data_IF_926753474302
#
_entry.id   IF_926753474302
#
_cell.length_a   1.000
_cell.length_b   1.000
_cell.length_c   1.000
_cell.angle_alpha   90.00
_cell.angle_beta   90.00
_cell.angle_gamma   90.00
#
_symmetry.space_group_name_H-M   'P 1'
#
loop_
_entity.id
_entity.type
_entity.pdbx_description
1 polymer ?
#
# COMPACT_ATOMS: atom_id res chain seq x y z
N UNK A 1 31.41 -7.31 8.96
CA UNK A 1 30.32 -8.39 8.87
C UNK A 1 30.29 -8.78 7.54
N UNK A 2 30.06 -9.74 7.06
CA UNK A 2 30.35 -10.22 5.42
C UNK A 2 29.30 -9.76 4.84
N UNK A 3 29.41 -9.28 3.45
CA UNK A 3 28.09 -9.02 2.46
C UNK A 3 26.98 -9.94 2.25
N UNK A 4 27.24 -11.31 2.45
CA UNK A 4 26.42 -12.69 2.80
C UNK A 4 25.53 -12.92 4.30
N UNK A 5 25.85 -12.07 5.19
CA UNK A 5 25.52 -12.07 6.23
C UNK A 5 23.82 -11.70 6.15
N UNK A 6 22.94 -12.76 6.62
CA UNK A 6 21.14 -12.64 6.53
C UNK A 6 20.95 -11.46 7.71
N UNK A 7 20.63 -10.84 7.53
CA UNK A 7 20.17 -9.76 8.38
C UNK A 7 18.54 -10.32 8.76
N UNK A 8 17.61 -10.65 7.83
CA UNK A 8 16.22 -10.65 7.99
C UNK A 8 16.04 -12.65 7.66
N UNK A 9 15.33 -13.49 8.82
CA UNK A 9 15.33 -14.82 7.97
C UNK A 9 13.74 -14.65 8.89
N UNK A 10 12.89 -15.44 7.66
CA UNK A 10 11.12 -15.70 7.92
C UNK A 10 11.33 -16.89 7.36
N UNK A 11 11.10 -17.91 7.92
CA UNK A 11 10.85 -19.21 8.20
C UNK A 11 8.98 -20.05 8.36
N UNK A 12 8.54 -20.02 7.34
CA UNK A 12 6.80 -20.11 7.36
C UNK A 12 6.22 -19.40 8.38
N UNK A 13 6.49 -17.88 8.32
CA UNK A 13 5.52 -17.11 9.04
C UNK A 13 4.27 -17.26 8.79
N UNK A 14 3.70 -17.51 9.96
CA UNK A 14 1.53 -17.15 9.64
C UNK A 14 1.35 -16.38 10.89
N UNK A 15 0.09 -15.63 10.59
CA UNK A 15 -0.76 -14.82 11.25
C UNK A 15 -2.21 -15.17 10.65
N UNK A 16 -2.59 -16.08 11.82
CA UNK A 16 -4.22 -15.71 11.77
C UNK A 16 -4.85 -14.70 12.86
N UNK A 17 -5.80 -13.96 12.32
CA UNK A 17 -6.97 -13.25 13.08
C UNK A 17 -8.48 -14.48 13.20
N UNK A 18 -8.88 -13.90 14.15
CA UNK A 18 -10.71 -14.42 14.60
C UNK A 18 -11.50 -13.32 14.11
N UNK A 19 -12.15 -13.01 13.02
CA UNK A 19 -13.18 -12.69 13.04
C UNK A 19 -14.29 -12.55 12.83
N UNK A 20 -15.28 -12.22 14.22
CA UNK A 20 -16.30 -12.00 14.76
C UNK A 20 -17.32 -11.19 13.78
N UNK A 21 -18.30 -12.22 13.10
CA UNK A 21 -19.79 -11.46 12.25
C UNK A 21 -20.74 -10.76 13.24
N UNK A 22 -21.26 -9.83 13.61
CA UNK A 22 -22.20 -9.77 14.37
C UNK A 22 -23.30 -10.65 13.61
N UNK A 23 -24.21 -11.28 14.35
CA UNK A 23 -25.26 -11.90 14.06
C UNK A 23 -26.66 -10.80 14.33
N UNK A 24 -27.16 -10.43 12.57
CA UNK A 24 -28.13 -9.54 12.55
C UNK A 24 -29.00 -9.96 13.36
N UNK A 25 -29.64 -9.45 14.70
CA UNK A 25 -30.98 -10.00 15.44
C UNK A 25 -31.95 -9.92 14.64
N UNK A 26 -32.72 -10.50 14.24
CA UNK A 26 -33.94 -10.63 13.53
C UNK A 26 -35.39 -9.68 14.02
N UNK A 27 -35.32 -8.63 12.87
CA UNK A 27 -36.46 -7.59 13.40
C UNK A 27 -37.82 -8.11 13.87
N UNK A 28 -37.83 -9.93 13.33
CA UNK A 28 -39.50 -10.41 13.60
C UNK A 28 -39.79 -11.08 15.01
N UNK A 29 -41.08 -10.82 15.62
CA UNK A 29 -40.84 -11.41 17.10
C UNK A 29 -40.72 -13.19 16.51
N UNK A 30 -41.37 -13.57 15.62
CA UNK A 30 -41.41 -14.87 15.23
C UNK A 30 -40.01 -15.09 15.11
N UNK A 31 -39.10 -14.22 14.29
CA UNK A 31 -37.44 -15.19 14.01
C UNK A 31 -36.65 -14.85 15.69
N UNK A 32 -37.12 -13.82 16.93
CA UNK A 32 -36.43 -14.44 18.07
C UNK A 32 -37.02 -15.38 18.46
N UNK A 33 -38.18 -16.13 18.31
CA UNK A 33 -38.60 -17.62 18.73
C UNK A 33 -37.85 -18.70 18.57
N UNK A 34 -37.89 -18.63 16.99
CA UNK A 34 -36.78 -19.51 15.91
C UNK A 34 -35.62 -19.55 16.85
N UNK A 35 -34.55 -18.72 16.96
CA UNK A 35 -33.48 -18.20 17.94
C UNK A 35 -33.22 -18.73 18.92
N UNK A 36 -34.23 -18.25 19.84
CA UNK A 36 -34.23 -19.25 21.13
C UNK A 36 -34.37 -20.90 21.23
N UNK A 37 -35.40 -21.55 20.02
CA UNK A 37 -35.56 -22.54 20.10
C UNK A 37 -34.19 -23.59 19.59
N UNK A 38 -33.50 -23.10 18.53
CA UNK A 38 -32.34 -23.30 17.95
C UNK A 38 -31.08 -22.96 19.18
N UNK A 39 -31.47 -22.31 19.69
CA UNK A 39 -30.07 -22.17 21.16
C UNK A 39 -30.61 -23.06 22.08
N UNK A 40 -31.59 -23.81 22.39
CA UNK A 40 -31.79 -25.05 23.38
C UNK A 40 -31.57 -26.22 22.53
N UNK A 41 -31.36 -26.61 21.21
CA UNK A 41 -31.63 -27.69 20.65
C UNK A 41 -30.36 -27.66 19.93
N UNK A 42 -29.51 -26.59 19.61
CA UNK A 42 -28.34 -26.64 19.35
C UNK A 42 -27.12 -25.59 20.09
N UNK A 43 -26.34 -26.10 21.25
CA UNK A 43 -26.04 -25.08 21.86
C UNK A 43 -24.52 -24.61 21.77
N UNK A 44 -23.98 -25.49 20.52
CA UNK A 44 -22.44 -25.31 19.77
C UNK A 44 -22.27 -24.52 18.95
N UNK A 45 -22.75 -23.22 18.90
CA UNK A 45 -22.59 -22.27 17.72
C UNK A 45 -22.90 -20.62 18.18
N UNK A 46 -21.96 -20.66 19.27
CA UNK A 46 -22.18 -19.15 19.81
C UNK A 46 -21.78 -17.80 19.42
N UNK A 47 -21.43 -18.29 18.69
CA UNK A 47 -20.25 -16.53 17.46
C UNK A 47 -20.01 -17.11 15.79
N UNK A 48 -20.84 -16.58 15.09
CA UNK A 48 -19.88 -17.21 13.74
C UNK A 48 -18.56 -16.51 13.47
N UNK A 49 -17.58 -17.21 14.25
CA UNK A 49 -16.30 -16.49 14.14
C UNK A 49 -15.86 -17.33 12.98
N UNK A 50 -14.88 -16.79 12.09
CA UNK A 50 -14.34 -16.95 10.94
C UNK A 50 -12.53 -16.61 11.06
N UNK A 51 -11.74 -17.88 11.49
CA UNK A 51 -10.23 -17.78 10.91
C UNK A 51 -9.37 -16.98 9.53
N UNK A 52 -9.42 -15.96 9.81
CA UNK A 52 -8.96 -15.31 8.67
C UNK A 52 -7.32 -15.58 8.96
N UNK A 53 -6.45 -16.03 7.82
CA UNK A 53 -5.18 -16.04 7.64
C UNK A 53 -4.90 -14.89 6.70
N UNK A 54 -4.18 -13.97 7.41
CA UNK A 54 -3.49 -12.76 6.80
C UNK A 54 -2.01 -12.73 6.45
N UNK A 55 -1.11 -13.99 7.14
CA UNK A 55 -0.06 -14.49 6.47
C UNK A 55 -0.38 -15.52 6.63
N UNK A 56 -0.11 -16.98 5.57
CA UNK A 56 -0.04 -18.19 5.89
C UNK A 56 1.16 -18.62 4.59
N UNK A 57 1.99 -19.27 5.53
CA UNK A 57 3.42 -19.66 5.39
C UNK A 57 4.42 -18.80 4.83
N UNK A 58 4.68 -17.49 4.75
CA UNK A 58 5.66 -16.64 4.50
C UNK A 58 7.06 -16.85 4.60
N UNK A 59 7.77 -17.25 3.66
CA UNK A 59 9.11 -17.13 4.03
C UNK A 59 10.01 -16.52 2.96
N UNK A 60 11.16 -15.81 3.54
CA UNK A 60 12.47 -14.87 2.56
C UNK A 60 13.52 -15.11 3.35
N UNK A 61 14.51 -14.53 3.10
CA UNK A 61 15.21 -13.90 3.74
C UNK A 61 15.93 -12.66 3.05
N UNK A 62 16.43 -12.09 3.83
CA UNK A 62 17.20 -10.71 3.26
C UNK A 62 18.75 -10.20 3.64
N UNK A 63 19.74 -10.29 3.00
CA UNK A 63 21.26 -10.01 2.97
C UNK A 63 21.51 -8.61 3.70
N UNK A 64 22.35 -8.36 4.57
CA UNK A 64 23.00 -6.77 4.23
C UNK A 64 23.12 -6.20 3.45
N UNK A 65 22.83 -5.03 3.50
CA UNK A 65 22.89 -3.63 2.27
C UNK A 65 21.88 -4.42 1.23
N UNK A 66 20.98 -4.91 1.47
CA UNK A 66 19.92 -5.69 0.21
C UNK A 66 19.02 -4.13 0.58
N UNK A 67 18.13 -4.47 -0.61
CA UNK A 67 16.70 -3.12 -0.65
C UNK A 67 15.55 -4.14 -1.87
N UNK A 68 14.77 -4.16 -0.77
CA UNK A 68 13.70 -5.63 -0.63
C UNK A 68 12.93 -4.53 -1.01
N UNK A 69 12.19 -4.52 -1.97
CA UNK A 69 10.53 -4.04 -2.14
C UNK A 69 9.48 -5.42 -1.76
N UNK A 70 8.86 -5.12 -1.00
CA UNK A 70 7.25 -5.91 -0.94
C UNK A 70 5.66 -5.04 -1.28
N UNK A 71 5.64 -6.09 -2.37
CA UNK A 71 4.54 -5.16 -3.32
C UNK A 71 3.08 -6.29 -2.96
N UNK A 72 2.24 -5.73 -3.62
CA UNK A 72 1.15 -6.75 -3.14
C UNK A 72 -0.31 -5.63 -3.37
N UNK A 73 -1.58 -6.51 -3.54
CA UNK A 73 -3.20 -5.32 -3.43
C UNK A 73 -3.17 -5.30 -1.89
N UNK A 74 -4.10 -4.39 -2.02
CA UNK A 74 -4.65 -4.70 -1.15
C UNK A 74 -5.33 -6.06 0.05
N UNK A 75 -4.94 -5.71 0.80
CA UNK A 75 -5.65 -7.29 1.80
C UNK A 75 -4.55 -8.67 1.10
N UNK A 76 -3.42 -8.23 0.95
CA UNK A 76 -2.52 -9.58 0.51
C UNK A 76 -1.66 -9.51 1.95
N UNK A 77 -1.77 -9.08 2.75
CA UNK A 77 -1.23 -9.39 4.17
C UNK A 77 0.45 -8.36 4.47
N UNK A 78 0.47 -7.30 3.53
CA UNK A 78 1.76 -6.56 3.66
C UNK A 78 1.68 -5.89 5.10
N UNK A 79 0.90 -5.43 5.82
CA UNK A 79 0.75 -4.12 6.32
C UNK A 79 0.88 -5.30 8.06
N UNK A 80 0.24 -6.32 7.67
CA UNK A 80 0.57 -7.70 8.86
C UNK A 80 1.70 -8.21 8.91
N UNK A 81 2.31 -8.20 7.67
CA UNK A 81 3.98 -8.34 7.53
C UNK A 81 4.81 -7.47 8.12
N UNK A 82 4.44 -6.37 8.12
CA UNK A 82 4.79 -5.19 8.13
C UNK A 82 5.36 -5.12 9.87
N UNK A 83 3.82 -4.85 10.82
CA UNK A 83 3.27 -5.13 11.86
C UNK A 83 4.24 -6.36 12.57
N UNK A 84 4.11 -7.54 11.87
CA UNK A 84 5.00 -8.66 12.41
C UNK A 84 6.52 -8.21 13.06
N UNK A 85 7.16 -8.37 11.58
CA UNK A 85 8.83 -7.63 11.63
C UNK A 85 8.87 -6.43 12.26
N UNK A 86 8.06 -5.29 13.01
CA UNK A 86 8.61 -4.12 13.66
C UNK A 86 8.00 -4.93 15.39
N UNK A 87 8.10 -6.00 15.42
CA UNK A 87 7.47 -6.82 16.78
C UNK A 87 6.17 -6.06 17.46
N UNK A 88 5.32 -5.49 16.16
CA UNK A 88 3.88 -5.25 16.99
C UNK A 88 2.87 -5.44 17.25
N UNK A 89 3.38 -6.88 16.56
CA UNK A 89 2.61 -8.08 17.01
C UNK A 89 3.34 -9.36 16.35
N UNK A 90 2.74 -10.33 17.40
CA UNK A 90 3.47 -11.84 16.84
C UNK A 90 3.07 -12.79 15.84
N UNK A 91 3.87 -13.23 15.35
CA UNK A 91 3.19 -14.54 14.56
C UNK A 91 2.32 -15.41 15.20
N UNK A 92 1.51 -16.14 14.46
CA UNK A 92 0.97 -17.13 15.23
C UNK A 92 1.70 -18.50 15.07
N UNK A 93 2.41 -18.53 13.94
CA UNK A 93 3.10 -20.09 14.09
C UNK A 93 4.53 -19.56 12.62
N UNK A 94 5.37 -20.04 12.91
CA UNK A 94 6.91 -20.00 12.39
C UNK A 94 7.91 -18.95 12.99
N UNK A 95 9.13 -18.93 12.22
CA UNK A 95 10.16 -18.00 13.26
C UNK A 95 10.83 -16.96 12.66
N UNK A 96 11.24 -16.04 13.16
CA UNK A 96 11.87 -14.94 12.32
C UNK A 96 12.50 -14.43 12.73
N UNK A 97 14.04 -14.31 12.37
CA UNK A 97 15.05 -13.80 13.15
C UNK A 97 15.50 -12.95 12.54
N UNK A 98 16.11 -12.09 13.21
CA UNK A 98 16.43 -10.28 12.52
C UNK A 98 17.82 -10.28 13.51
N UNK A 99 18.82 -9.66 12.71
CA UNK A 99 20.34 -9.10 13.17
C UNK A 99 20.52 -7.83 13.28
N UNK A 100 20.86 -7.38 14.61
CA UNK A 100 20.69 -5.84 14.54
C UNK A 100 19.66 -4.83 15.27
N UNK A 101 19.57 -3.62 14.67
CA UNK A 101 18.89 -2.82 14.97
C UNK A 101 18.08 -2.45 14.12
N UNK A 102 16.01 -2.66 14.88
CA UNK A 102 14.82 -2.82 13.61
C UNK A 102 14.42 -1.09 13.81
N UNK A 103 14.74 -0.18 12.69
CA UNK A 103 13.36 0.87 13.15
C UNK A 103 12.72 0.79 12.17
N UNK A 104 11.44 1.04 12.30
CA UNK A 104 10.21 0.87 11.32
C UNK A 104 9.53 2.17 10.94
N UNK A 105 9.56 3.21 9.78
CA UNK A 105 8.23 3.60 9.67
C UNK A 105 7.26 3.41 9.18
N UNK A 106 6.24 3.32 10.09
CA UNK A 106 5.01 2.59 9.78
C UNK A 106 4.04 3.57 9.88
N UNK A 107 4.18 4.54 11.27
CA UNK A 107 3.30 5.58 11.13
C UNK A 107 4.04 7.20 11.60
N UNK A 108 4.48 7.85 10.69
CA UNK A 108 5.04 8.86 10.73
C UNK A 108 4.39 10.17 11.95
N UNK A 109 4.83 9.98 13.21
CA UNK A 109 4.53 11.39 13.87
C UNK A 109 3.33 10.62 14.83
N UNK A 110 3.75 8.88 14.75
CA UNK A 110 3.46 8.16 16.06
C UNK A 110 4.17 8.71 17.63
N UNK A 111 3.47 8.92 18.32
CA UNK A 111 4.22 9.10 19.43
C UNK A 111 4.61 11.06 19.88
N UNK A 112 4.26 11.65 18.96
CA UNK A 112 4.25 13.16 19.10
C UNK A 112 2.86 13.43 20.23
N UNK A 113 3.79 14.61 21.38
CA UNK A 113 2.71 15.00 22.03
C UNK A 113 2.16 16.38 21.42
N UNK A 114 1.30 17.00 21.30
CA UNK A 114 0.30 17.96 21.01
C UNK A 114 0.72 18.92 21.68
N UNK A 115 0.77 19.10 23.06
CA UNK A 115 1.17 20.12 23.67
C UNK A 115 2.72 20.56 23.95
N UNK A 116 3.65 19.50 23.59
CA UNK A 116 4.62 20.07 23.50
C UNK A 116 5.42 20.31 22.12
N UNK A 117 6.23 21.32 22.60
CA UNK A 117 7.06 22.32 21.12
C UNK A 117 7.62 21.05 20.17
N UNK A 118 7.99 21.54 19.27
CA UNK A 118 8.39 21.13 18.13
C UNK A 118 9.61 20.14 18.29
N UNK A 119 10.36 21.31 19.24
CA UNK A 119 11.76 20.62 19.72
C UNK A 119 11.70 19.63 20.76
N UNK A 120 10.90 19.55 21.87
CA UNK A 120 10.79 19.09 22.45
C UNK A 120 9.96 17.15 21.91
N UNK A 121 9.41 17.52 20.89
CA UNK A 121 8.89 16.30 20.28
C UNK A 121 9.77 15.91 19.27
N UNK A 122 10.84 16.60 19.17
CA UNK A 122 12.34 15.74 17.96
C UNK A 122 12.59 14.96 19.33
N UNK A 123 13.18 15.17 20.56
CA UNK A 123 13.56 14.47 21.59
C UNK A 123 12.95 13.31 21.56
N UNK A 124 11.32 13.80 22.43
CA UNK A 124 10.43 12.61 22.51
C UNK A 124 10.89 11.62 21.59
N UNK A 125 10.08 11.95 20.37
CA UNK A 125 9.90 10.71 19.05
C UNK A 125 11.42 9.91 18.84
N UNK A 126 12.54 10.94 18.93
CA UNK A 126 13.70 10.23 19.03
C UNK A 126 13.94 9.75 19.88
N UNK A 127 13.89 9.51 21.02
CA UNK A 127 13.83 8.30 21.71
C UNK A 127 13.40 7.20 21.71
N UNK A 128 11.58 7.58 21.82
CA UNK A 128 10.78 6.16 21.06
C UNK A 128 11.07 5.86 20.32
N UNK A 129 12.31 6.52 18.71
CA UNK A 129 11.97 5.57 18.06
C UNK A 129 13.85 4.63 18.41
N UNK A 130 14.36 4.85 18.98
CA UNK A 130 15.56 4.03 20.23
C UNK A 130 16.98 5.48 19.86
N UNK A 131 16.98 6.38 19.55
CA UNK A 131 18.13 7.45 20.02
C UNK A 131 18.31 7.30 21.34
N UNK A 132 19.53 7.63 21.40
CA UNK A 132 20.22 8.26 22.51
C UNK A 132 20.21 9.88 22.64
N UNK A 133 20.31 10.73 23.30
CA UNK A 133 20.11 11.83 23.72
C UNK A 133 21.15 12.67 23.23
N UNK A 134 22.51 11.63 23.25
CA UNK A 134 23.55 12.69 22.69
C UNK A 134 23.50 12.13 20.87
N UNK A 135 22.80 11.44 20.61
CA UNK A 135 22.24 11.38 18.77
C UNK A 135 21.14 12.78 18.28
N UNK A 136 20.34 12.91 19.08
CA UNK A 136 19.52 13.68 19.37
C UNK A 136 20.39 14.94 19.15
N UNK A 137 21.28 15.23 20.46
CA UNK A 137 22.26 16.84 20.05
C UNK A 137 22.69 16.34 18.79
N UNK A 138 23.56 16.23 18.50
CA UNK A 138 24.23 15.71 17.44
C UNK A 138 23.51 15.96 16.35
N UNK A 139 22.06 15.37 15.25
CA UNK A 139 21.53 15.51 14.22
C UNK A 139 20.25 16.37 14.98
N UNK A 140 20.36 17.29 15.66
CA UNK A 140 18.80 18.06 16.41
C UNK A 140 18.81 19.56 14.67
N UNK A 141 20.12 19.84 14.45
CA UNK A 141 20.46 21.33 13.46
C UNK A 141 19.69 20.37 12.11
N UNK A 142 20.52 19.37 11.91
CA UNK A 142 19.91 19.21 10.95
C UNK A 142 18.53 18.11 10.38
N UNK A 143 17.87 17.96 11.51
CA UNK A 143 16.69 17.32 11.36
C UNK A 143 15.94 18.37 11.68
N UNK A 144 15.87 19.63 12.18
CA UNK A 144 15.68 20.71 11.92
C UNK A 144 14.99 21.75 10.54
N UNK A 145 16.59 22.12 10.12
CA UNK A 145 17.05 21.99 8.88
C UNK A 145 15.84 21.31 7.47
N UNK A 146 16.40 19.99 7.85
CA UNK A 146 15.23 18.99 6.98
C UNK A 146 13.64 19.12 6.79
N UNK A 147 13.31 19.10 8.22
CA UNK A 147 11.70 19.43 8.10
C UNK A 147 11.02 20.91 7.44
N UNK A 148 12.19 21.82 7.69
CA UNK A 148 11.55 23.48 7.07
C UNK A 148 10.92 24.03 8.27
N UNK A 149 10.92 23.32 9.36
CA UNK A 149 9.72 23.55 10.34
C UNK A 149 10.71 25.06 11.28
N UNK A 150 11.44 25.25 11.04
CA UNK A 150 13.05 25.87 12.45
C UNK A 150 12.05 27.22 13.25
N UNK A 151 11.73 28.14 12.03
CA UNK A 151 10.69 29.33 12.58
C UNK A 151 9.89 28.70 13.37
N UNK A 152 9.20 27.41 13.64
CA UNK A 152 8.06 27.39 14.90
C UNK A 152 8.59 26.20 15.77
N UNK A 153 9.73 25.58 16.04
CA UNK A 153 10.46 25.10 16.17
C UNK A 153 10.22 24.73 17.84
N UNK A 154 10.03 25.85 19.15
CA UNK A 154 9.68 26.24 19.92
C UNK A 154 8.24 26.04 19.96
N UNK A 155 7.29 26.51 19.19
CA UNK A 155 5.83 26.55 18.95
C UNK A 155 5.24 25.41 19.87
N UNK A 156 4.14 25.06 20.35
CA UNK A 156 3.61 23.77 20.39
C UNK A 156 3.08 23.31 19.31
N UNK A 157 3.37 21.83 18.88
CA UNK A 157 2.76 21.62 18.16
C UNK A 157 1.05 21.24 17.28
N UNK A 158 0.34 21.36 18.08
CA UNK A 158 -0.95 21.60 18.33
C UNK A 158 -1.39 23.06 17.76
N UNK A 159 -0.21 24.01 17.24
CA UNK A 159 -0.43 25.28 16.41
C UNK A 159 0.27 24.47 14.90
N UNK A 160 0.96 23.88 14.59
CA UNK A 160 1.04 23.17 13.23
C UNK A 160 0.21 23.34 12.35
N UNK A 161 0.40 23.33 11.01
CA UNK A 161 -0.47 22.69 10.40
C UNK A 161 0.14 21.43 9.96
N UNK A 162 -0.99 20.58 9.28
CA UNK A 162 -0.74 19.18 9.31
C UNK A 162 0.36 18.40 8.27
N UNK A 163 0.94 19.56 7.30
CA UNK A 163 2.07 19.90 6.56
C UNK A 163 3.56 19.64 7.35
N UNK A 164 3.64 21.22 8.87
CA UNK A 164 4.70 21.09 9.58
C UNK A 164 5.00 20.28 10.46
N UNK A 165 3.46 19.15 10.96
CA UNK A 165 3.36 18.08 11.58
C UNK A 165 4.18 17.12 11.17
N UNK A 166 3.97 16.66 9.74
CA UNK A 166 4.29 15.47 9.11
C UNK A 166 5.84 16.14 8.71
N UNK A 167 6.01 16.82 8.64
CA UNK A 167 7.62 17.73 7.60
C UNK A 167 8.76 16.89 9.18
N UNK A 168 8.11 17.60 10.42
CA UNK A 168 8.69 17.49 11.42
C UNK A 168 9.21 15.57 11.90
N UNK A 169 8.04 14.73 12.06
CA UNK A 169 7.71 13.81 12.27
C UNK A 169 8.96 12.73 11.21
N UNK A 170 8.62 13.27 9.91
CA UNK A 170 9.73 12.49 8.98
C UNK A 170 11.33 13.15 9.24
N UNK A 171 10.94 14.16 9.44
CA UNK A 171 12.33 14.57 9.56
C UNK A 171 13.50 13.74 10.73
N UNK A 172 12.59 13.76 11.87
CA UNK A 172 13.77 12.83 13.18
C UNK A 172 13.76 11.28 12.60
N UNK A 173 12.51 10.92 11.99
CA UNK A 173 12.29 9.34 11.14
C UNK A 173 13.53 9.42 10.31
N UNK A 174 14.13 9.50 9.52
CA UNK A 174 15.04 9.63 8.56
C UNK A 174 16.32 10.17 9.12
N UNK A 175 16.24 10.94 10.10
CA UNK A 175 17.86 10.70 11.10
C UNK A 175 18.21 9.72 11.87
N UNK A 176 17.73 8.63 11.15
CA UNK A 176 17.22 7.30 12.74
C UNK A 176 18.96 6.58 11.49
N UNK A 177 19.32 5.85 12.48
CA UNK A 177 20.60 5.12 12.00
C UNK A 177 20.50 3.57 12.23
N UNK A 178 19.30 2.97 11.97
CA UNK A 178 19.31 1.61 12.21
C UNK A 178 20.45 0.19 11.47
N UNK A 179 20.52 -1.01 11.97
CA UNK A 179 21.27 -1.81 10.66
C UNK A 179 19.86 -1.77 9.61
N UNK A 180 18.66 -2.42 10.09
CA UNK A 180 17.35 -2.71 8.98
C UNK A 180 16.38 -1.35 9.38
N UNK A 181 15.60 -1.28 8.44
CA UNK A 181 14.80 -0.54 8.69
C UNK A 181 14.00 -0.57 7.32
N UNK A 182 12.66 -0.49 8.08
CA UNK A 182 11.46 -0.99 7.64
C UNK A 182 10.73 0.20 7.47
N UNK A 183 10.44 0.23 5.91
CA UNK A 183 9.42 1.88 5.32
C UNK A 183 8.09 1.23 4.67
N UNK A 184 7.03 2.10 5.30
CA UNK A 184 5.85 2.25 4.65
C UNK A 184 5.71 2.77 3.50
N UNK A 185 4.53 2.50 3.29
CA UNK A 185 3.80 3.56 2.00
C UNK A 185 3.86 5.55 2.24
N UNK A 186 4.51 5.63 3.40
CA UNK A 186 4.30 6.74 4.95
C UNK A 186 5.01 8.06 3.99
N UNK A 187 6.19 7.69 2.45
CA UNK A 187 6.87 9.01 1.71
C UNK A 187 6.05 9.17 0.79
N UNK A 188 4.95 9.42 0.91
CA UNK A 188 4.45 10.18 0.09
C UNK A 188 3.19 10.92 0.34
N UNK A 189 3.96 12.02 1.73
CA UNK A 189 3.12 12.90 2.86
C UNK A 189 4.11 13.98 2.65
N UNK A 190 3.34 15.36 2.53
CA UNK A 190 4.08 16.78 2.05
C UNK A 190 3.62 16.90 0.57
N UNK A 191 4.35 18.12 0.66
CA UNK A 191 4.02 18.30 -1.31
C UNK A 191 5.48 17.74 -2.03
N UNK A 192 5.07 18.10 -3.19
CA UNK A 192 6.10 17.26 -4.38
C UNK A 192 7.53 17.51 -4.15
N UNK A 193 8.11 18.86 -3.72
CA UNK A 193 9.60 19.24 -3.18
C UNK A 193 9.43 18.72 -2.14
N UNK A 194 9.38 18.39 -1.12
CA UNK A 194 9.04 17.43 0.23
C UNK A 194 9.02 16.24 0.14
N UNK A 195 8.63 15.40 -0.62
CA UNK A 195 8.60 14.48 -1.22
C UNK A 195 9.64 13.45 -1.83
N UNK A 196 10.10 14.22 -2.82
CA UNK A 196 11.39 14.18 -3.68
C UNK A 196 12.74 14.54 -2.48
N UNK A 197 12.69 15.41 -1.33
CA UNK A 197 13.55 15.04 -0.65
C UNK A 197 13.56 13.92 0.19
N UNK A 198 12.20 13.44 0.97
CA UNK A 198 12.57 12.42 1.19
C UNK A 198 13.15 11.15 0.78
N UNK A 199 12.44 10.86 -0.19
CA UNK A 199 13.03 9.65 -1.60
C UNK A 199 14.89 10.06 -1.82
N UNK A 200 15.37 11.52 -1.92
CA UNK A 200 16.75 11.32 -1.95
C UNK A 200 17.37 10.92 -0.66
N UNK A 201 16.87 11.35 0.46
CA UNK A 201 17.51 11.18 1.65
C UNK A 201 17.61 9.20 2.02
N UNK A 202 16.29 8.11 1.73
CA UNK A 202 15.83 7.16 1.44
C UNK A 202 17.00 6.82 0.64
N UNK A 203 17.54 7.80 -0.61
CA UNK A 203 18.23 6.59 -1.17
C UNK A 203 19.70 6.94 -0.95
N UNK A 204 20.24 8.26 -0.13
CA UNK A 204 21.05 7.99 0.78
C UNK A 204 21.40 6.88 2.03
N UNK A 205 20.48 6.84 2.39
CA UNK A 205 20.38 5.72 3.54
C UNK A 205 20.67 4.45 3.17
N UNK A 206 20.35 4.17 2.06
CA UNK A 206 20.41 2.64 1.08
C UNK A 206 22.33 2.67 0.76
N UNK A 207 22.38 3.95 0.15
CA UNK A 207 23.88 3.68 -0.30
C UNK A 207 24.53 3.48 1.21
N UNK A 208 24.61 4.19 2.09
CA UNK A 208 24.94 4.00 3.37
C UNK A 208 25.07 1.99 3.61
N UNK A 209 24.39 1.29 2.98
CA UNK A 209 25.08 -0.46 2.93
C UNK A 209 23.94 -0.87 4.29
N UNK A 210 23.17 -0.34 4.33
CA UNK A 210 22.07 -0.43 5.52
C UNK A 210 20.78 -1.28 4.85
N UNK A 211 20.41 -2.18 5.58
CA UNK A 211 19.40 -3.22 5.04
C UNK A 211 17.78 -2.60 4.75
N UNK A 212 17.56 -2.33 3.85
CA UNK A 212 16.07 -1.88 3.62
C UNK A 212 14.83 -2.66 3.14
N UNK A 213 13.79 -2.82 4.12
CA UNK A 213 12.52 -3.53 3.68
C UNK A 213 11.65 -2.03 3.08
N UNK A 214 10.97 -1.82 1.94
CA UNK A 214 10.17 -0.71 1.20
C UNK A 214 8.87 -1.64 1.23
N UNK A 215 7.68 -0.96 1.83
CA UNK A 215 6.41 -1.49 1.32
C UNK A 215 5.81 0.05 0.17
N UNK A 216 5.47 -0.72 -0.69
CA UNK A 216 4.56 0.34 -1.38
C UNK A 216 3.90 0.03 -2.36
N UNK A 217 2.60 0.54 -3.02
CA UNK A 217 1.77 0.11 -3.91
C UNK A 217 2.46 1.18 -4.91
N UNK A 218 3.40 1.73 -5.36
CA UNK A 218 4.00 2.84 -6.28
C UNK A 218 5.23 2.12 -6.80
N UNK A 219 4.84 1.56 -8.30
CA UNK A 219 5.63 0.88 -8.75
C UNK A 219 7.13 1.58 -9.08
N UNK A 220 6.79 2.55 -9.39
CA UNK A 220 7.82 3.63 -9.64
C UNK A 220 8.80 3.82 -8.62
N UNK A 221 8.86 3.85 -7.31
CA UNK A 221 9.20 4.26 -6.40
C UNK A 221 10.01 2.77 -6.07
N UNK A 222 9.34 1.36 -6.12
CA UNK A 222 10.26 0.47 -6.21
C UNK A 222 10.83 0.27 -6.69
N UNK A 223 10.93 0.93 -8.16
CA UNK A 223 12.13 0.65 -9.02
C UNK A 223 12.80 1.51 -9.16
N UNK A 224 12.89 2.89 -8.32
CA UNK A 224 14.28 3.65 -7.73
C UNK A 224 15.08 2.89 -7.14
N UNK A 225 14.00 2.55 -5.79
CA UNK A 225 14.97 2.01 -4.68
C UNK A 225 15.02 0.91 -4.64
N UNK A 226 14.85 -0.48 -5.19
CA UNK A 226 14.89 -1.36 -5.00
C UNK A 226 15.58 -2.13 -5.88
N UNK A 227 16.52 -3.46 -5.43
CA UNK A 227 17.23 -3.94 -5.93
C UNK A 227 16.23 -5.45 -6.34
N UNK A 228 15.36 -6.29 -5.69
CA UNK A 228 14.37 -6.96 -5.54
C UNK A 228 13.66 -6.75 -4.75
N UNK A 229 12.65 -7.68 -5.13
CA UNK A 229 11.17 -7.51 -5.18
C UNK A 229 10.18 -8.49 -4.49
N UNK A 230 9.61 -9.18 -3.49
CA UNK A 230 8.81 -10.08 -2.92
C UNK A 230 7.58 -9.14 -3.40
N UNK A 231 6.01 -10.31 -4.04
CA UNK A 231 5.06 -9.95 -4.43
C UNK A 231 4.55 -10.85 -3.40
N UNK A 232 3.20 -10.65 -2.60
CA UNK A 232 2.62 -11.13 -2.11
C UNK A 232 0.90 -11.02 -2.73
N UNK A 233 0.50 -12.29 -2.38
CA UNK A 233 -0.53 -12.45 -2.79
C UNK A 233 -2.17 -13.19 -1.36
N UNK A 234 -2.52 -12.68 -1.08
CA UNK A 234 -3.52 -13.60 0.01
C UNK A 234 -2.35 -14.03 1.17
N UNK A 235 -1.96 -13.79 1.73
CA UNK A 235 -1.06 -13.91 2.70
C UNK A 235 0.20 -14.95 2.83
N UNK A 236 0.46 -14.80 0.78
CA UNK A 236 1.45 -15.94 0.22
C UNK A 236 2.52 -15.04 -0.45
N UNK A 237 3.75 -15.52 0.05
CA UNK A 237 4.69 -15.35 -1.52
C UNK A 237 4.52 -15.77 -2.22
N UNK A 238 4.17 -14.84 -3.69
CA UNK A 238 3.91 -15.24 -4.96
C UNK A 238 5.43 -15.17 -5.98
N UNK A 239 6.35 -14.53 -5.88
CA UNK A 239 7.44 -13.96 -6.25
C UNK A 239 8.31 -13.72 -5.51
N UNK A 240 9.51 -13.89 -5.84
CA UNK A 240 10.60 -13.32 -5.46
C UNK A 240 11.94 -13.17 -6.07
N UNK A 241 12.46 -12.44 -6.27
CA UNK A 241 13.56 -11.78 -7.01
C UNK A 241 13.51 -10.79 -7.83
N UNK A 242 14.29 -10.59 -9.23
CA UNK A 242 14.39 -9.32 -10.06
C UNK A 242 12.88 -8.46 -10.12
N UNK A 243 13.12 -6.78 -9.77
CA UNK A 243 12.10 -5.98 -10.02
C UNK A 243 11.38 -5.82 -11.20
N UNK A 244 11.56 -6.15 -12.07
CA UNK A 244 10.69 -5.56 -13.25
C UNK A 244 9.87 -6.88 -13.57
N UNK A 245 10.83 -8.08 -13.19
CA UNK A 245 9.57 -9.19 -13.45
C UNK A 245 8.76 -9.35 -12.06
N UNK A 246 8.63 -9.09 -10.72
CA UNK A 246 7.88 -9.12 -9.77
C UNK A 246 7.09 -7.81 -9.80
N UNK A 247 6.93 -6.73 -10.68
CA UNK A 247 6.20 -5.84 -11.25
C UNK A 247 5.11 -6.34 -12.03
N UNK A 248 5.61 -7.33 -13.35
CA UNK A 248 4.75 -8.02 -13.90
C UNK A 248 3.85 -8.91 -13.73
N UNK A 249 4.59 -9.75 -12.73
CA UNK A 249 3.78 -10.79 -11.86
C UNK A 249 2.60 -10.13 -10.82
N UNK A 250 3.04 -8.96 -10.34
CA UNK A 250 2.12 -8.28 -9.51
C UNK A 250 0.75 -7.71 -10.56
N UNK A 251 1.02 -7.09 -11.74
CA UNK A 251 0.03 -6.85 -12.77
C UNK A 251 -0.62 -7.81 -13.04
N UNK A 252 0.26 -8.51 -13.44
CA UNK A 252 -1.15 -10.28 -13.95
C UNK A 252 -1.90 -10.33 -13.14
N UNK A 253 -1.72 -10.78 -11.29
CA UNK A 253 -2.27 -11.37 -10.19
C UNK A 253 -3.38 -9.68 -9.83
N UNK A 254 -3.59 -8.62 -10.53
CA UNK A 254 -4.19 -7.88 -10.57
C UNK A 254 -5.30 -6.98 -11.52
N UNK A 255 -4.89 -7.54 -12.60
CA UNK A 255 -5.83 -7.72 -13.75
C UNK A 255 -6.63 -9.06 -13.94
N UNK A 256 -7.37 -8.89 -13.22
CA UNK A 256 -8.91 -9.60 -14.33
C UNK A 256 -8.78 -9.37 -15.61
N UNK A 257 -8.34 -10.51 -16.25
CA UNK A 257 -7.97 -10.60 -17.50
C UNK A 257 -9.98 -10.12 -17.88
N UNK A 258 -10.72 -9.10 -17.95
CA UNK A 258 -11.68 -9.28 -18.50
C UNK A 258 -11.25 -8.12 -19.62
N UNK A 259 -11.52 -9.34 -20.97
CA UNK A 259 -11.66 -8.88 -22.17
C UNK A 259 -13.10 -8.02 -22.81
N UNK A 260 -14.01 -8.46 -21.48
CA UNK A 260 -15.28 -7.56 -21.71
C UNK A 260 -15.61 -7.10 -20.56
N UNK A 261 -15.90 -5.87 -20.57
CA UNK A 261 -16.47 -4.87 -19.73
C UNK A 261 -17.78 -4.86 -19.51
N UNK A 262 -18.14 -5.29 -19.01
CA UNK A 262 -19.86 -4.94 -18.18
C UNK A 262 -19.82 -3.81 -17.43
N UNK A 263 -20.82 -3.11 -17.99
CA UNK A 263 -21.22 -1.50 -17.58
C UNK A 263 -22.37 -1.34 -16.81
N UNK A 264 -23.25 -2.38 -16.86
CA UNK A 264 -24.63 -2.79 -16.82
C UNK A 264 -25.03 -2.21 -15.12
N UNK A 265 -23.64 -2.57 -14.19
CA UNK A 265 -23.78 -1.75 -12.66
C UNK A 265 -23.70 -0.51 -12.26
N UNK A 266 -23.35 0.24 -13.77
CA UNK A 266 -22.94 1.75 -13.32
C UNK A 266 -24.27 1.90 -13.69
N UNK A 267 -24.60 3.61 -13.14
CA UNK A 267 -25.72 4.30 -13.19
C UNK A 267 -25.31 5.30 -14.10
N UNK A 268 -25.94 5.22 -15.38
CA UNK A 268 -25.56 6.30 -16.43
C UNK A 268 -25.55 7.88 -16.02
N UNK A 269 -24.91 8.37 -16.76
CA UNK A 269 -25.23 9.88 -16.11
C UNK A 269 -25.34 10.88 -17.34
N UNK A 270 -25.98 11.92 -17.40
CA UNK A 270 -26.06 12.95 -18.30
C UNK A 270 -27.05 12.68 -18.87
N UNK A 271 -27.79 12.90 -20.31
CA UNK A 271 -29.35 12.77 -20.61
C UNK A 271 -30.08 12.16 -21.31
N UNK A 272 -28.57 10.57 -20.79
CA UNK A 272 -28.83 9.34 -21.57
C UNK A 272 -29.56 9.01 -23.07
N UNK A 273 -29.09 10.12 -23.62
CA UNK A 273 -29.82 9.80 -25.24
C UNK A 273 -28.88 8.13 -25.84
N UNK A 274 -27.85 8.41 -25.35
CA UNK A 274 -27.02 7.20 -25.57
C UNK A 274 -26.04 6.34 -24.53
N UNK A 275 -26.39 5.30 -24.54
CA UNK A 275 -25.44 4.76 -22.76
C UNK A 275 -24.44 3.48 -23.66
N UNK A 276 -23.07 3.89 -23.05
CA UNK A 276 -22.60 2.76 -23.04
C UNK A 276 -23.14 1.58 -22.16
N UNK A 277 -23.03 0.11 -22.96
CA UNK A 277 -23.48 -0.82 -22.33
C UNK A 277 -22.30 -1.84 -22.18
N UNK A 278 -21.47 -2.09 -22.75
CA UNK A 278 -20.43 -2.52 -22.92
C UNK A 278 -18.86 -1.98 -23.48
N UNK A 279 -17.66 -2.88 -23.58
CA UNK A 279 -16.64 -2.47 -24.27
C UNK A 279 -15.89 -4.07 -24.38
N UNK A 280 -15.79 -4.37 -25.56
CA UNK A 280 -14.68 -5.65 -25.66
C UNK A 280 -13.26 -5.54 -26.45
N UNK A 281 -12.47 -6.48 -26.13
CA UNK A 281 -11.18 -6.43 -27.02
C UNK A 281 -11.33 -7.64 -27.90
N UNK A 282 -11.73 -7.67 -29.21
CA UNK A 282 -11.64 -8.77 -30.02
C UNK A 282 -10.36 -9.61 -30.38
N UNK A 283 -10.50 -10.95 -30.37
CA UNK A 283 -9.33 -11.63 -30.65
C UNK A 283 -8.21 -11.93 -29.38
N UNK A 284 -8.15 -11.26 -28.07
CA UNK A 284 -7.07 -11.21 -27.88
C UNK A 284 -7.62 -11.72 -25.94
N UNK A 285 -6.97 -12.85 -25.34
CA UNK A 285 -7.06 -13.44 -23.81
C UNK A 285 -6.78 -12.51 -23.13
N UNK A 286 -6.10 -11.92 -23.37
CA UNK A 286 -5.28 -10.99 -22.77
C UNK A 286 -5.14 -9.14 -23.44
N UNK A 287 -5.71 -8.85 -22.39
CA UNK A 287 -5.85 -7.08 -22.89
C UNK A 287 -4.08 -6.26 -22.51
N UNK A 288 -3.05 -6.73 -23.14
CA UNK A 288 -1.84 -6.53 -23.60
C UNK A 288 -1.46 -6.07 -25.26
N UNK A 289 -0.67 -5.07 -24.80
CA UNK A 289 -0.08 -4.78 -26.33
C UNK A 289 1.48 -4.21 -26.44
N UNK A 290 1.83 -4.99 -27.40
CA UNK A 290 3.31 -4.36 -27.82
C UNK A 290 2.98 -2.85 -28.38
N UNK A 291 4.00 -2.38 -28.06
CA UNK A 291 4.50 -1.26 -28.37
C UNK A 291 4.12 -1.08 -30.10
N UNK A 292 3.71 -0.32 -30.64
CA UNK A 292 3.10 0.24 -32.01
C UNK A 292 2.10 -0.82 -32.55
N UNK A 293 1.38 -1.96 -31.86
CA UNK A 293 0.45 -2.74 -32.25
C UNK A 293 -0.90 -1.69 -31.92
N UNK A 294 -2.13 -2.22 -33.21
CA UNK A 294 -2.72 -1.32 -33.38
C UNK A 294 -4.20 -1.70 -32.10
N UNK A 295 -5.15 -1.01 -31.71
CA UNK A 295 -5.82 -1.63 -30.48
C UNK A 295 -6.99 -1.44 -31.25
N UNK A 296 -7.77 -2.53 -31.13
CA UNK A 296 -8.87 -2.51 -31.94
C UNK A 296 -9.78 -2.74 -30.52
N UNK A 297 -10.98 -2.45 -29.98
CA UNK A 297 -12.01 -2.48 -29.42
C UNK A 297 -13.15 -1.78 -30.06
N UNK A 298 -14.25 -3.06 -29.58
CA UNK A 298 -15.39 -2.90 -29.61
C UNK A 298 -16.46 -2.17 -28.62
N UNK A 299 -17.39 -0.95 -28.86
CA UNK A 299 -18.19 -0.44 -28.07
C UNK A 299 -19.26 -0.78 -28.50
N UNK A 300 -20.28 -1.29 -27.24
CA UNK A 300 -22.36 -1.55 -27.56
C UNK A 300 -22.25 -0.07 -26.82
N UNK A 301 -23.18 0.43 -27.84
CA UNK A 301 -23.87 1.66 -27.50
C UNK A 301 -25.66 1.45 -27.72
N UNK A 302 -26.53 1.51 -27.00
CA UNK A 302 -27.51 1.51 -27.08
C UNK A 302 -28.14 3.17 -27.21
N UNK A 303 -28.61 3.53 -28.18
CA UNK A 303 -29.57 5.03 -28.63
C UNK A 303 -30.76 4.88 -27.82
N UNK A 304 -31.21 5.54 -27.29
CA UNK A 304 -32.51 5.79 -26.66
C UNK A 304 -33.66 6.46 -27.43
N UNK A 305 -32.81 7.62 -28.08
CA UNK A 305 -33.08 8.85 -29.09
C UNK A 305 -32.42 8.86 -29.92
N UNK A 306 -33.03 9.60 -31.33
CA UNK A 306 -31.73 9.66 -32.23
C UNK A 306 -30.69 10.29 -32.25
N UNK A 307 -29.50 9.67 -32.58
CA UNK A 307 -28.64 11.24 -31.79
C UNK A 307 -27.67 11.28 -32.98
N UNK A 308 -27.31 12.56 -33.49
CA UNK A 308 -26.53 13.13 -34.45
C UNK A 308 -25.14 13.30 -33.87
N UNK A 309 -24.05 12.85 -34.54
CA UNK A 309 -22.35 13.73 -33.86
C UNK A 309 -22.67 13.17 -32.69
N UNK A 310 -22.74 12.15 -32.23
CA UNK A 310 -22.34 11.23 -31.20
C UNK A 310 -21.17 10.71 -31.42
N UNK A 311 -20.11 11.83 -30.42
CA UNK A 311 -18.42 11.36 -30.07
C UNK A 311 -17.94 10.64 -29.38
N UNK A 312 -17.03 9.82 -29.61
CA UNK A 312 -16.58 8.54 -28.28
C UNK A 312 -15.47 9.04 -28.23
N UNK A 313 -15.13 9.22 -26.87
CA UNK A 313 -14.04 9.66 -26.60
C UNK A 313 -13.31 8.65 -25.31
N UNK A 314 -12.04 8.11 -25.32
CA UNK A 314 -11.43 7.01 -25.05
C UNK A 314 -10.29 7.24 -24.27
N UNK A 315 -9.81 7.19 -22.84
CA UNK A 315 -8.42 7.54 -22.40
C UNK A 315 -7.87 5.94 -22.12
N UNK A 316 -6.98 5.97 -22.30
CA UNK A 316 -6.33 4.46 -21.95
C UNK A 316 -4.77 4.88 -21.21
N UNK A 317 -4.68 4.14 -20.06
CA UNK A 317 -4.03 4.46 -19.24
C UNK A 317 -3.08 3.43 -18.37
N UNK A 318 -1.85 3.41 -18.58
CA UNK A 318 -0.83 2.52 -18.52
C UNK A 318 -1.26 2.19 -16.93
N UNK A 319 -0.56 1.31 -15.80
CA UNK A 319 -0.22 1.54 -14.50
C UNK A 319 0.74 2.57 -14.50
N UNK A 320 1.28 2.98 -15.37
CA UNK A 320 2.66 3.70 -14.95
C UNK A 320 1.96 5.62 -15.27
N UNK A 321 0.95 5.61 -15.38
CA UNK A 321 0.43 7.05 -15.81
C UNK A 321 0.67 7.58 -16.74
N UNK A 322 0.66 6.86 -17.87
CA UNK A 322 0.85 7.63 -19.30
C UNK A 322 -0.50 7.25 -19.66
N UNK A 323 -0.75 8.82 -19.76
CA UNK A 323 -2.00 8.86 -20.79
C UNK A 323 -2.15 8.95 -21.97
N UNK A 324 -2.96 8.00 -23.15
CA UNK A 324 -2.95 8.25 -24.28
C UNK A 324 -4.62 8.46 -24.47
N UNK A 325 -4.69 9.80 -25.40
CA UNK A 325 -5.95 10.08 -25.26
C UNK A 325 -6.67 10.11 -26.56
N UNK A 326 -7.74 9.42 -27.22
CA UNK A 326 -7.66 9.09 -28.47
C UNK A 326 -9.31 9.67 -28.77
N UNK A 327 -9.71 10.26 -29.79
CA UNK A 327 -11.07 10.86 -30.33
C UNK A 327 -11.04 9.54 -31.73
N UNK A 328 -12.50 9.08 -31.08
CA UNK A 328 -13.32 8.40 -32.23
C UNK A 328 -13.77 9.13 -33.35
N UNK A 329 -14.19 9.16 -34.57
CA UNK A 329 -14.79 10.12 -35.82
C UNK A 329 -16.48 9.67 -35.43
N UNK A 330 -17.23 10.94 -35.62
CA UNK A 330 -18.75 11.09 -35.14
C UNK A 330 -19.33 9.75 -35.96
N UNK A 331 -19.85 9.50 -35.27
CA UNK A 331 -20.89 8.15 -35.54
C UNK A 331 -22.09 8.56 -35.73
N UNK A 332 -23.47 8.56 -36.56
CA UNK A 332 -24.51 9.09 -36.65
C UNK A 332 -24.80 7.49 -35.74
N UNK A 333 -26.01 7.65 -35.05
CA UNK A 333 -26.66 6.50 -34.88
C UNK A 333 -28.49 6.56 -34.64
N UNK A 334 -29.24 5.92 -35.16
CA UNK A 334 -30.71 5.79 -35.68
C UNK A 334 -31.07 4.57 -34.48
N UNK A 335 -32.46 5.22 -34.50
CA UNK A 335 -33.05 3.73 -33.33
C UNK A 335 -32.89 2.40 -34.14
#
# INVERSE_FOLDING_TARGET
>A
MDENTVMIDLNNVKKKYVIRHKIKKPDSISGRLKLVARKVFHPSKRTDTEDFWALDGVSFQVKKGEKVGIIGRNGAGKSTLLKVLSRITEPTDGRIEMLGKVSAMLEVGTGFNMELTGRENVYLNGAILGMSKAEIDGKFDEIVKFSEVGKFIDTPVKRYSSGMFVRLAFAVASHLEPDILIVDEVLAVGDTRFQQKCLNRMSDIARGGRTILYVSHQMQTIRQLCDRVIVLKEGKVIYDGDVEKGIEVYSDSVETNKTVIDVSDHKPRGTQMAVIQGATVPNKEICSWVYNEPIDFKVKIKANEDCENLRLEFMIRNLSLIRALGKAESVRLGK
#
